data_IF_952412923023
#
_entry.id   IF_952412923023
#
_cell.length_a   1.000
_cell.length_b   1.000
_cell.length_c   1.000
_cell.angle_alpha   90.00
_cell.angle_beta   90.00
_cell.angle_gamma   90.00
#
_symmetry.space_group_name_H-M   'P 1'
#
loop_
_entity.id
_entity.type
_entity.pdbx_description
1 polymer ?
#
# COMPACT_ATOMS: atom_id res chain seq x y z
N UNK A 1 -19.01 -14.62 2.80
CA UNK A 1 -19.12 -15.44 3.65
C UNK A 1 -18.11 -16.85 3.49
N UNK A 2 -17.60 -16.65 4.67
CA UNK A 2 -16.20 -17.60 4.54
C UNK A 2 -16.50 -18.95 5.00
N UNK A 3 -16.43 -20.44 3.52
CA UNK A 3 -17.70 -21.35 3.49
C UNK A 3 -17.03 -22.10 4.54
N UNK A 4 -15.59 -21.88 5.28
CA UNK A 4 -15.05 -22.95 6.34
C UNK A 4 -15.05 -22.22 7.68
N UNK A 5 -16.10 -21.49 8.49
CA UNK A 5 -16.14 -20.45 9.24
C UNK A 5 -16.90 -21.49 10.42
N UNK A 6 -15.92 -22.22 11.40
CA UNK A 6 -16.98 -22.90 12.16
C UNK A 6 -17.43 -21.50 13.29
N UNK A 7 -19.01 -21.57 13.64
CA UNK A 7 -19.85 -20.76 14.32
C UNK A 7 -19.34 -20.39 15.57
N UNK A 8 -18.25 -21.50 16.56
CA UNK A 8 -17.93 -21.42 17.70
C UNK A 8 -16.31 -20.79 17.59
N UNK A 9 -15.75 -19.97 16.23
CA UNK A 9 -14.42 -19.41 16.00
C UNK A 9 -14.75 -18.19 15.34
N UNK A 10 -16.10 -17.58 14.93
CA UNK A 10 -16.43 -16.88 14.36
C UNK A 10 -16.25 -15.25 15.49
N UNK A 11 -15.21 -14.50 15.36
CA UNK A 11 -15.53 -13.56 16.14
C UNK A 11 -15.98 -12.55 14.66
N UNK A 12 -16.63 -11.83 15.88
CA UNK A 12 -17.61 -10.34 14.96
C UNK A 12 -16.39 -9.65 14.38
N UNK A 13 -16.88 -8.80 13.33
CA UNK A 13 -16.37 -7.70 12.79
C UNK A 13 -16.47 -6.48 14.01
N UNK A 14 -15.58 -6.48 14.18
CA UNK A 14 -15.22 -4.88 15.40
C UNK A 14 -14.66 -3.79 14.73
N UNK A 15 -15.05 -2.14 14.73
CA UNK A 15 -14.21 -1.19 14.51
C UNK A 15 -12.64 -1.40 13.65
N UNK A 16 -11.89 -2.60 15.07
CA UNK A 16 -10.75 -2.15 15.28
C UNK A 16 -9.95 -3.59 14.71
N UNK A 17 -11.19 -4.72 14.20
CA UNK A 17 -10.23 -5.46 14.03
C UNK A 17 -9.12 -5.72 12.93
N UNK A 18 -7.95 -6.25 13.45
CA UNK A 18 -6.84 -6.36 12.68
C UNK A 18 -6.48 -7.70 12.39
N UNK A 19 -7.35 -8.76 12.81
CA UNK A 19 -6.16 -9.61 13.24
C UNK A 19 -6.30 -10.16 11.84
N UNK A 20 -6.74 -10.26 10.77
CA UNK A 20 -6.61 -10.23 9.48
C UNK A 20 -5.64 -9.76 8.83
N UNK A 21 -5.12 -9.02 9.50
CA UNK A 21 -4.19 -7.80 8.60
C UNK A 21 -3.07 -8.49 8.92
N UNK A 22 -2.38 -9.09 7.57
CA UNK A 22 -1.00 -9.81 7.77
C UNK A 22 0.07 -9.04 7.06
N UNK A 23 -0.32 -8.17 6.30
CA UNK A 23 0.58 -6.98 5.69
C UNK A 23 0.36 -6.02 5.50
N UNK A 24 -0.78 -5.46 6.03
CA UNK A 24 -1.34 -4.51 5.66
C UNK A 24 -1.23 -3.68 4.34
N UNK A 25 -1.07 -4.34 3.43
CA UNK A 25 -0.61 -3.58 1.70
C UNK A 25 -2.03 -3.58 1.12
N UNK A 26 -2.84 -4.35 1.33
CA UNK A 26 -4.63 -4.74 0.66
C UNK A 26 -5.51 -3.47 1.74
N UNK A 27 -5.09 -3.12 3.21
CA UNK A 27 -5.90 -2.32 4.13
C UNK A 27 -5.66 -0.59 3.73
N UNK A 28 -6.36 0.02 2.99
CA UNK A 28 -6.51 1.41 3.49
C UNK A 28 -6.29 1.98 4.66
N UNK A 29 -6.44 1.31 5.64
CA UNK A 29 -6.44 1.82 7.08
C UNK A 29 -5.69 1.87 7.95
N UNK A 30 -4.69 0.62 6.99
CA UNK A 30 -3.55 0.37 7.58
C UNK A 30 -2.25 1.33 6.80
N UNK A 31 -2.71 1.40 5.80
CA UNK A 31 -1.20 2.38 4.88
C UNK A 31 -1.80 4.02 5.26
N UNK A 32 -2.62 4.68 5.50
CA UNK A 32 -3.30 5.76 5.47
C UNK A 32 -2.04 6.62 6.43
N UNK A 33 -1.87 6.40 7.79
CA UNK A 33 -0.92 6.73 8.38
C UNK A 33 0.26 6.92 7.19
N UNK A 34 1.02 5.87 7.01
CA UNK A 34 2.58 6.04 6.60
C UNK A 34 2.36 6.79 5.10
N UNK A 35 1.35 6.59 4.46
CA UNK A 35 1.01 7.69 3.34
C UNK A 35 1.02 9.12 3.52
N UNK A 36 0.16 9.68 4.82
CA UNK A 36 0.57 10.86 5.00
C UNK A 36 1.81 11.45 5.23
N UNK A 37 2.24 10.83 6.43
CA UNK A 37 3.92 11.08 6.40
C UNK A 37 4.53 10.88 5.32
N UNK A 38 4.79 10.38 4.22
CA UNK A 38 5.45 10.14 3.42
C UNK A 38 4.73 11.19 1.86
N UNK A 39 3.67 12.45 2.45
CA UNK A 39 2.91 13.06 1.17
C UNK A 39 4.01 14.04 1.93
N UNK A 40 3.92 14.32 2.81
CA UNK A 40 4.11 15.90 3.64
C UNK A 40 5.51 15.39 3.70
N UNK A 41 6.69 14.65 3.42
CA UNK A 41 7.46 14.42 3.05
C UNK A 41 8.07 14.70 1.86
N UNK A 42 6.98 14.81 0.72
CA UNK A 42 6.95 15.22 -0.91
C UNK A 42 6.80 16.18 -1.06
N UNK A 43 5.66 16.54 -0.44
CA UNK A 43 5.64 18.49 -0.09
C UNK A 43 6.78 19.25 0.19
N UNK A 44 7.70 18.82 0.97
CA UNK A 44 8.44 19.83 1.70
C UNK A 44 8.15 20.86 2.55
N UNK A 45 8.43 21.57 2.34
CA UNK A 45 8.21 23.21 2.57
C UNK A 45 7.37 23.80 1.52
N UNK A 46 6.81 23.32 0.52
CA UNK A 46 6.05 24.55 -0.84
C UNK A 46 5.08 23.54 -0.84
N UNK A 47 4.01 25.21 -0.84
CA UNK A 47 2.80 24.90 -1.08
C UNK A 47 2.80 24.49 -2.53
N UNK A 48 2.27 23.47 -3.33
CA UNK A 48 2.28 22.48 -4.45
C UNK A 48 0.68 22.93 -4.80
N UNK A 49 0.41 23.36 -5.88
CA UNK A 49 -0.84 23.64 -7.34
C UNK A 49 -1.74 21.96 -6.54
N UNK A 50 -3.30 22.82 -7.08
CA UNK A 50 -4.12 21.49 -6.58
C UNK A 50 -4.13 20.21 -7.18
N UNK A 51 -3.41 19.81 -8.14
CA UNK A 51 -2.95 18.92 -9.19
C UNK A 51 -1.91 17.93 -8.86
N UNK A 52 -0.48 18.93 -8.41
CA UNK A 52 0.42 18.51 -7.78
C UNK A 52 0.39 17.67 -6.51
N UNK A 53 -0.29 18.24 -5.93
CA UNK A 53 -0.45 18.07 -4.37
C UNK A 53 -1.48 16.50 -4.51
N UNK A 54 -2.54 16.52 -5.22
CA UNK A 54 -3.20 15.52 -5.82
C UNK A 54 -2.53 14.27 -6.12
N UNK A 55 -1.29 14.58 -6.83
CA UNK A 55 -0.27 13.79 -7.35
C UNK A 55 0.83 12.72 -6.32
N UNK A 56 0.88 13.71 -5.37
CA UNK A 56 1.85 13.51 -4.35
C UNK A 56 0.70 12.90 -3.33
N UNK A 57 -0.15 13.10 -3.50
CA UNK A 57 -0.84 12.20 -2.70
C UNK A 57 -1.16 10.47 -3.01
N UNK A 58 -1.47 10.77 -4.49
CA UNK A 58 -1.52 9.59 -4.33
C UNK A 58 0.15 8.43 -4.87
N UNK A 59 0.92 9.10 -5.27
CA UNK A 59 2.29 8.87 -5.04
C UNK A 59 2.49 8.00 -4.04
N UNK A 60 2.36 9.28 -2.22
CA UNK A 60 2.66 8.80 -1.46
C UNK A 60 2.33 7.61 -0.70
N UNK A 61 0.95 7.48 -1.45
CA UNK A 61 0.15 6.03 -0.74
C UNK A 61 0.45 4.90 -1.82
N UNK A 62 1.02 5.10 -2.70
CA UNK A 62 1.56 4.16 -3.79
C UNK A 62 3.05 3.53 -3.12
N UNK A 63 4.10 4.56 -2.78
CA UNK A 63 5.11 4.72 -2.00
C UNK A 63 5.13 3.48 -0.74
N UNK A 64 3.76 3.92 0.39
CA UNK A 64 3.56 3.35 1.64
C UNK A 64 2.97 2.00 1.19
N UNK A 65 2.31 1.33 0.30
CA UNK A 65 1.71 -0.04 -0.34
C UNK A 65 2.94 -0.61 -0.53
N UNK A 66 3.95 0.02 -1.68
CA UNK A 66 4.91 -0.82 -2.12
C UNK A 66 6.28 -1.08 -0.46
N UNK A 67 6.00 -0.05 0.83
CA UNK A 67 7.03 -0.36 1.79
C UNK A 67 6.20 -1.67 2.59
N UNK A 68 5.24 -1.68 2.24
CA UNK A 68 4.58 -2.31 3.38
C UNK A 68 4.18 -4.09 2.55
N UNK A 69 4.66 -4.01 1.25
CA UNK A 69 4.75 -5.24 0.72
C UNK A 69 6.41 -5.77 0.86
N UNK A 70 7.49 -4.90 0.72
CA UNK A 70 8.67 -4.79 0.58
C UNK A 70 8.79 -5.40 1.95
N UNK A 71 8.34 -4.92 3.10
CA UNK A 71 7.99 -5.80 4.06
C UNK A 71 8.09 -7.31 4.36
N UNK A 72 6.79 -7.67 3.72
CA UNK A 72 6.47 -8.82 4.20
C UNK A 72 6.72 -9.49 3.08
N UNK A 73 7.52 -9.27 1.92
CA UNK A 73 8.68 -9.55 1.17
C UNK A 73 9.87 -10.62 2.18
N UNK A 74 10.44 -9.21 2.78
CA UNK A 74 11.56 -9.69 3.62
C UNK A 74 11.19 -10.68 4.72
N UNK A 75 10.42 -10.09 5.42
CA UNK A 75 9.84 -11.27 6.24
C UNK A 75 9.80 -12.69 6.69
N UNK A 76 8.96 -13.13 5.46
CA UNK A 76 8.15 -14.24 4.66
C UNK A 76 8.65 -14.68 3.05
N UNK A 77 9.64 -14.00 2.84
CA UNK A 77 10.11 -14.11 1.42
C UNK A 77 9.55 -13.93 0.33
N UNK A 78 9.78 -14.83 -1.06
CA UNK A 78 9.57 -14.42 -2.56
C UNK A 78 8.41 -15.28 -2.63
N UNK A 79 8.77 -16.56 -1.98
CA UNK A 79 7.99 -18.32 -2.44
C UNK A 79 7.20 -18.58 -1.82
N UNK A 80 5.90 -18.94 -1.66
CA UNK A 80 4.87 -19.61 -0.86
C UNK A 80 5.53 -21.49 -0.61
N UNK A 81 4.98 -21.75 0.51
CA UNK A 81 5.57 -23.08 1.39
C UNK A 81 5.20 -24.25 0.14
N UNK A 82 4.73 -23.92 -1.38
CA UNK A 82 4.96 -25.16 -2.43
C UNK A 82 5.78 -24.86 -3.78
N UNK A 83 6.87 -23.84 -2.92
CA UNK A 83 7.74 -23.46 -3.92
C UNK A 83 7.26 -22.61 -5.02
N UNK A 84 6.22 -21.79 -4.75
CA UNK A 84 5.57 -21.00 -6.45
C UNK A 84 5.79 -19.33 -5.79
N UNK A 85 5.87 -18.57 -6.43
CA UNK A 85 6.05 -17.22 -6.77
C UNK A 85 4.39 -16.81 -5.64
N UNK A 86 4.51 -15.81 -4.67
CA UNK A 86 3.67 -14.98 -4.29
C UNK A 86 3.06 -14.37 -4.88
N UNK A 87 1.94 -14.09 -4.73
CA UNK A 87 0.90 -12.98 -5.15
C UNK A 87 0.95 -11.45 -5.18
N UNK A 88 1.41 -11.39 -3.83
CA UNK A 88 2.03 -9.85 -3.61
C UNK A 88 3.04 -9.25 -4.38
N UNK A 89 4.12 -10.40 -5.55
CA UNK A 89 4.77 -10.19 -6.06
C UNK A 89 4.04 -9.35 -7.61
N UNK A 90 3.05 -9.78 -7.84
CA UNK A 90 2.32 -9.49 -8.93
C UNK A 90 1.30 -8.00 -8.58
N UNK A 91 0.92 -8.09 -7.49
CA UNK A 91 0.58 -6.43 -6.78
C UNK A 91 1.90 -4.98 -6.73
N UNK A 92 3.00 -5.60 -6.30
CA UNK A 92 4.10 -4.91 -6.30
C UNK A 92 4.20 -4.33 -7.45
N UNK A 93 4.11 -5.08 -8.85
CA UNK A 93 4.61 -4.80 -9.96
C UNK A 93 3.46 -3.76 -10.42
N UNK A 94 1.79 -4.04 -10.46
CA UNK A 94 1.44 -3.46 -10.49
C UNK A 94 1.41 -1.97 -9.96
N UNK A 95 1.33 -1.77 -8.57
CA UNK A 95 1.84 -0.28 -7.70
C UNK A 95 2.94 0.18 -8.36
N UNK A 96 4.38 -0.30 -8.56
CA UNK A 96 5.17 0.11 -9.26
C UNK A 96 4.92 0.92 -10.24
N UNK A 97 4.00 0.55 -11.44
CA UNK A 97 3.55 0.89 -12.37
C UNK A 97 2.62 2.24 -12.35
N UNK A 98 2.18 2.33 -11.03
CA UNK A 98 1.25 3.09 -10.96
C UNK A 98 2.10 4.43 -10.48
N UNK A 99 2.99 4.06 -9.43
CA UNK A 99 3.89 5.09 -9.30
C UNK A 99 4.38 6.09 -10.02
N UNK A 100 5.32 5.14 -11.38
CA UNK A 100 5.65 5.84 -12.15
C UNK A 100 4.94 6.60 -12.88
N UNK A 101 3.48 6.29 -13.41
CA UNK A 101 2.57 7.42 -13.57
C UNK A 101 2.47 8.90 -13.07
N UNK A 102 2.46 8.60 -11.69
CA UNK A 102 2.33 9.51 -10.25
C UNK A 102 3.56 10.49 -11.03
N UNK A 103 4.61 9.96 -10.72
CA UNK A 103 5.85 10.33 -10.89
C UNK A 103 6.15 11.23 -11.75
N UNK A 104 6.12 11.14 -13.26
CA UNK A 104 6.24 11.59 -14.46
C UNK A 104 5.10 12.63 -14.55
N UNK A 105 4.18 12.72 -13.84
CA UNK A 105 3.20 13.92 -13.68
C UNK A 105 3.36 14.99 -13.17
N UNK A 106 4.09 14.71 -11.89
CA UNK A 106 4.79 15.68 -10.93
C UNK A 106 6.27 16.31 -11.91
N UNK A 107 7.05 15.49 -12.37
CA UNK A 107 8.34 16.12 -13.57
C UNK A 107 7.90 17.06 -14.81
N UNK A 108 6.53 17.00 -14.83
CA UNK A 108 6.07 17.46 -16.18
C UNK A 108 5.77 19.05 -15.96
N UNK A 109 5.80 19.32 -14.77
CA UNK A 109 5.58 20.78 -14.37
C UNK A 109 6.93 21.43 -13.96
N UNK A 110 8.07 20.96 -13.77
CA UNK A 110 9.66 20.90 -13.35
C UNK A 110 10.02 22.13 -14.71
N UNK A 111 9.45 22.14 -15.62
CA UNK A 111 9.75 22.88 -16.75
C UNK A 111 9.28 23.75 -17.45
#
# INVERSE_FOLDING_TARGET
MNPRGHPDTLVASHPENSNAVRHGAYSPRAIAPRAAEIEEELKGESELPPIEAFAAGEAARCLAILEAIDRDLDERGIVDPRGKARSILDYRARISRQLEKWIQRLDVYDE
#
